data_IF_057259428627
#
_entry.id   IF_057259428627
#
_cell.length_a   1.000
_cell.length_b   1.000
_cell.length_c   1.000
_cell.angle_alpha   90.00
_cell.angle_beta   90.00
_cell.angle_gamma   90.00
#
_symmetry.space_group_name_H-M   'P 1'
#
loop_
_entity.id
_entity.type
_entity.pdbx_description
1 polymer ?
#
# COMPACT_ATOMS: atom_id res chain seq x y z
N UNK A 1 -43.70 -13.70 -23.07
CA UNK A 1 -43.42 -14.39 -21.70
C UNK A 1 -41.72 -14.79 -21.94
N UNK A 2 -40.74 -13.72 -21.56
CA UNK A 2 -39.64 -13.68 -21.36
C UNK A 2 -39.68 -13.39 -20.02
N UNK A 3 -38.91 -14.81 -19.28
CA UNK A 3 -38.73 -14.41 -18.08
C UNK A 3 -37.38 -13.55 -18.33
N UNK A 4 -37.40 -12.14 -17.03
CA UNK A 4 -36.65 -11.54 -16.19
C UNK A 4 -35.88 -12.35 -15.40
N UNK A 5 -34.82 -13.21 -15.85
CA UNK A 5 -33.90 -13.43 -14.85
C UNK A 5 -32.94 -12.37 -14.09
N UNK A 6 -33.44 -12.06 -13.00
CA UNK A 6 -32.14 -11.69 -12.13
C UNK A 6 -31.12 -12.46 -12.05
N UNK A 7 -30.04 -11.96 -13.44
CA UNK A 7 -28.54 -11.95 -13.36
C UNK A 7 -27.95 -11.30 -11.62
N UNK A 8 -27.72 -12.86 -10.84
CA UNK A 8 -27.12 -12.59 -9.60
C UNK A 8 -25.37 -12.54 -10.51
N UNK A 9 -25.22 -11.37 -10.25
CA UNK A 9 -24.07 -11.16 -10.98
C UNK A 9 -22.57 -10.72 -9.59
N UNK A 10 -22.94 -12.69 -9.52
CA UNK A 10 -21.42 -13.16 -8.26
C UNK A 10 -20.10 -13.04 -9.11
N UNK A 11 -20.05 -13.52 -10.39
CA UNK A 11 -18.95 -13.97 -10.81
C UNK A 11 -17.72 -13.18 -10.91
N UNK A 12 -17.02 -12.81 -10.54
CA UNK A 12 -15.36 -12.03 -10.16
C UNK A 12 -14.58 -12.22 -11.50
N UNK A 13 -15.01 -12.51 -12.58
CA UNK A 13 -14.53 -12.59 -13.73
C UNK A 13 -15.21 -11.80 -15.11
N UNK A 14 -16.14 -10.92 -14.65
CA UNK A 14 -17.15 -9.92 -15.27
C UNK A 14 -17.15 -8.76 -14.27
N UNK A 15 -16.30 -8.59 -13.36
CA UNK A 15 -16.24 -7.30 -13.18
C UNK A 15 -14.96 -6.20 -13.74
N UNK A 16 -15.99 -5.24 -14.43
CA UNK A 16 -15.49 -4.55 -14.72
C UNK A 16 -15.00 -3.06 -14.06
N UNK A 17 -14.14 -3.12 -13.09
CA UNK A 17 -13.91 -1.99 -12.09
C UNK A 17 -14.22 -0.53 -12.67
N UNK A 18 -14.38 0.08 -13.92
CA UNK A 18 -14.82 1.09 -14.12
C UNK A 18 -15.94 1.28 -15.19
N UNK A 19 -16.37 0.40 -15.07
CA UNK A 19 -18.26 -0.23 -15.14
C UNK A 19 -19.19 0.08 -14.76
N UNK A 20 -20.66 0.04 -14.97
CA UNK A 20 -21.88 0.50 -14.15
C UNK A 20 -21.90 -0.78 -13.02
N UNK A 21 -21.34 -1.47 -12.21
CA UNK A 21 -21.13 -2.91 -11.54
C UNK A 21 -21.98 -2.28 -9.89
N UNK A 22 -23.42 -1.89 -9.58
CA UNK A 22 -23.51 -2.05 -8.63
C UNK A 22 -22.86 -3.03 -7.40
N UNK A 23 -22.28 -2.83 -6.60
CA UNK A 23 -22.15 -3.37 -5.40
C UNK A 23 -23.17 -3.07 -4.26
N UNK A 24 -23.77 -3.76 -4.00
CA UNK A 24 -24.47 -2.94 -2.78
C UNK A 24 -23.86 -3.38 -1.50
N UNK A 25 -23.93 -2.23 -0.72
CA UNK A 25 -23.25 -2.14 1.19
C UNK A 25 -23.88 -2.97 1.58
N UNK A 26 -23.28 -3.98 2.10
CA UNK A 26 -23.75 -4.96 3.20
C UNK A 26 -23.57 -3.95 4.72
N UNK A 27 -23.28 -2.81 4.89
CA UNK A 27 -23.38 -1.64 5.85
C UNK A 27 -22.67 -0.74 5.11
N UNK A 28 -23.36 0.45 5.79
CA UNK A 28 -23.19 1.95 5.81
C UNK A 28 -21.53 1.89 5.79
N UNK A 29 -21.20 2.63 5.25
CA UNK A 29 -18.93 2.62 4.82
C UNK A 29 -19.40 3.90 6.19
N UNK A 30 -17.82 3.53 6.92
CA UNK A 30 -17.32 5.28 7.39
C UNK A 30 -16.06 5.03 7.16
N UNK A 31 -15.20 5.91 6.87
CA UNK A 31 -13.47 6.10 6.57
C UNK A 31 -12.82 6.96 7.71
N UNK A 32 -12.26 6.25 8.49
CA UNK A 32 -11.60 7.14 9.05
C UNK A 32 -9.38 7.11 8.90
N UNK A 33 -9.23 8.85 8.70
CA UNK A 33 -8.07 9.48 8.62
C UNK A 33 -7.47 9.07 9.91
N UNK A 34 -6.55 8.56 10.01
CA UNK A 34 -4.87 9.10 10.72
C UNK A 34 -4.25 10.34 10.32
N UNK A 35 -3.86 10.87 10.96
CA UNK A 35 -3.25 12.55 10.88
C UNK A 35 -2.34 12.32 9.09
N UNK A 36 -1.53 11.45 9.27
CA UNK A 36 -0.59 11.59 7.91
C UNK A 36 -1.38 11.26 6.97
N UNK A 37 -2.25 10.38 6.86
CA UNK A 37 -3.18 10.35 5.65
C UNK A 37 -4.27 10.98 5.36
N UNK A 38 -4.55 11.82 6.30
CA UNK A 38 -5.46 12.95 5.82
C UNK A 38 -5.78 13.69 4.20
N UNK A 39 -5.22 13.51 3.65
CA UNK A 39 -4.77 14.20 2.56
C UNK A 39 -5.79 13.83 1.49
N UNK A 40 -5.15 12.11 1.62
CA UNK A 40 -5.05 11.00 0.08
C UNK A 40 -6.39 10.54 0.68
N UNK A 41 -7.30 10.67 2.34
CA UNK A 41 -8.06 9.80 2.84
C UNK A 41 -9.44 11.13 2.44
N UNK A 42 -9.14 12.38 1.75
CA UNK A 42 -10.23 13.35 1.58
C UNK A 42 -10.36 13.19 -0.07
N UNK A 43 -9.23 12.56 -0.75
CA UNK A 43 -9.27 12.25 -2.40
C UNK A 43 -10.13 11.01 -2.59
N UNK A 44 -9.86 10.01 -1.22
CA UNK A 44 -10.73 9.10 -1.37
C UNK A 44 -12.20 9.23 -1.09
N UNK A 45 -12.29 9.76 0.05
CA UNK A 45 -13.81 10.25 -0.14
C UNK A 45 -14.38 10.90 -1.59
N UNK A 46 -14.10 11.71 -1.76
CA UNK A 46 -14.63 12.78 -2.90
C UNK A 46 -14.34 11.73 -4.36
N UNK A 47 -13.82 10.90 -4.68
CA UNK A 47 -14.04 9.40 -5.60
C UNK A 47 -15.07 8.61 -5.14
N UNK A 48 -14.99 8.73 -3.99
CA UNK A 48 -16.73 7.72 -3.76
C UNK A 48 -17.67 8.43 -3.47
N UNK A 49 -17.46 9.98 -3.09
CA UNK A 49 -18.93 10.30 -3.24
C UNK A 49 -19.24 10.72 -5.06
N UNK A 50 -18.37 10.80 -5.69
CA UNK A 50 -18.47 10.82 -7.29
C UNK A 50 -19.60 9.77 -7.85
N UNK A 51 -18.61 8.60 -7.54
CA UNK A 51 -18.90 7.58 -7.98
C UNK A 51 -20.22 6.68 -7.40
N UNK A 52 -20.54 7.17 -5.99
CA UNK A 52 -21.73 6.48 -5.56
C UNK A 52 -22.96 7.52 -5.97
N UNK A 53 -22.89 9.07 -6.09
CA UNK A 53 -23.17 9.93 -6.98
C UNK A 53 -23.77 9.75 -8.68
N UNK A 54 -23.04 9.01 -9.10
CA UNK A 54 -22.90 8.79 -10.67
C UNK A 54 -23.94 7.44 -10.84
N UNK A 55 -23.88 6.71 -9.71
CA UNK A 55 -25.07 5.24 -9.45
C UNK A 55 -26.05 5.81 -8.87
N UNK A 56 -26.27 6.36 -8.25
CA UNK A 56 -27.67 6.86 -7.90
C UNK A 56 -28.55 7.69 -9.32
N UNK A 57 -28.00 8.36 -10.13
CA UNK A 57 -27.99 8.79 -11.44
C UNK A 57 -28.95 7.58 -12.25
N UNK A 58 -28.12 6.45 -11.87
CA UNK A 58 -28.94 5.21 -12.63
C UNK A 58 -29.90 4.07 -11.96
N UNK A 59 -29.58 4.21 -10.94
CA UNK A 59 -30.24 3.40 -9.72
C UNK A 59 -30.87 3.93 -8.61
N UNK A 60 -31.33 5.06 -8.48
CA UNK A 60 -32.26 5.86 -7.44
C UNK A 60 -32.61 4.87 -6.46
N UNK A 61 -33.10 3.81 -6.71
CA UNK A 61 -34.01 3.00 -5.48
C UNK A 61 -32.79 2.61 -4.82
N UNK A 62 -31.50 2.33 -4.80
CA UNK A 62 -30.34 2.34 -3.73
C UNK A 62 -30.20 2.41 -2.56
N UNK A 63 -30.61 4.22 -3.03
CA UNK A 63 -30.68 5.10 -1.72
C UNK A 63 -31.52 4.47 -0.67
N UNK A 64 -33.15 4.04 -1.29
CA UNK A 64 -34.02 3.87 -0.40
C UNK A 64 -33.90 2.00 0.48
N UNK A 65 -33.01 1.37 -0.36
CA UNK A 65 -32.69 -0.36 -0.07
C UNK A 65 -31.58 0.31 1.33
N UNK A 66 -31.01 0.81 1.13
CA UNK A 66 -29.51 0.91 1.93
C UNK A 66 -28.97 2.19 2.37
N UNK A 67 -30.00 2.32 3.84
CA UNK A 67 -29.31 3.83 4.49
C UNK A 67 -28.22 3.86 4.95
N UNK A 68 -27.88 5.06 4.24
CA UNK A 68 -26.11 5.28 4.21
C UNK A 68 -25.20 4.95 3.50
N UNK A 69 -26.09 4.31 2.29
CA UNK A 69 -25.24 4.33 0.75
C UNK A 69 -24.92 5.42 1.02
N UNK A 70 -25.25 6.68 0.58
CA UNK A 70 -24.98 8.10 -0.34
C UNK A 70 -25.05 8.77 1.47
N UNK A 71 -23.94 9.76 1.15
CA UNK A 71 -23.48 10.44 2.39
C UNK A 71 -22.73 11.75 2.44
N UNK A 72 -23.11 12.77 2.29
CA UNK A 72 -22.33 13.94 1.98
C UNK A 72 -20.68 14.24 2.66
N UNK A 73 -20.62 13.17 3.75
CA UNK A 73 -19.02 12.62 3.85
C UNK A 73 -18.95 11.35 4.11
N UNK A 74 -18.30 11.01 3.79
CA UNK A 74 -18.18 9.09 4.64
C UNK A 74 -16.93 9.40 5.95
N UNK A 75 -16.11 10.61 5.91
CA UNK A 75 -15.19 10.51 6.94
C UNK A 75 -15.77 10.37 8.26
N UNK A 76 -15.39 9.95 9.35
CA UNK A 76 -15.96 9.87 10.83
C UNK A 76 -14.48 10.68 11.32
N UNK A 77 -15.25 11.33 12.50
CA UNK A 77 -14.40 12.23 13.16
C UNK A 77 -13.61 11.80 13.95
N UNK A 78 -12.52 11.92 14.41
CA UNK A 78 -11.72 11.23 15.26
C UNK A 78 -10.48 12.40 16.03
N UNK A 79 -10.34 12.48 16.90
CA UNK A 79 -9.38 13.38 17.83
C UNK A 79 -8.14 12.14 18.07
N UNK A 80 -7.23 12.44 17.12
CA UNK A 80 -5.58 12.06 17.75
C UNK A 80 -4.96 13.02 18.32
N UNK A 81 -5.45 12.62 19.90
CA UNK A 81 -4.71 13.44 20.79
C UNK A 81 -3.06 12.71 21.40
N UNK A 82 -2.44 13.90 21.54
CA UNK A 82 -1.18 13.68 22.08
C UNK A 82 -0.94 14.30 23.51
N UNK A 83 -0.45 13.61 24.71
CA UNK A 83 -0.40 14.47 26.21
C UNK A 83 1.25 14.96 26.12
N UNK A 84 1.35 15.56 26.73
CA UNK A 84 2.46 16.19 27.29
C UNK A 84 3.78 15.40 27.50
N UNK A 85 3.59 14.19 28.39
CA UNK A 85 3.96 12.84 27.99
C UNK A 85 4.66 12.19 26.59
N UNK A 86 3.91 12.38 25.61
CA UNK A 86 3.66 11.79 24.25
C UNK A 86 3.10 10.37 24.00
N UNK A 87 2.31 10.43 25.00
CA UNK A 87 1.26 9.29 24.82
C UNK A 87 0.02 9.54 24.38
N UNK A 88 -0.68 9.10 23.12
CA UNK A 88 -1.57 8.96 22.91
C UNK A 88 -3.00 8.85 23.24
N UNK A 89 -3.80 9.36 22.78
CA UNK A 89 -5.52 9.21 22.86
C UNK A 89 -6.15 9.33 21.76
N UNK A 90 -6.88 8.12 21.37
CA UNK A 90 -7.96 8.07 19.96
C UNK A 90 -9.43 8.85 20.76
N UNK A 91 -10.17 9.68 20.06
CA UNK A 91 -11.45 9.70 20.66
C UNK A 91 -12.18 10.07 19.13
N UNK A 92 -13.21 8.89 19.53
CA UNK A 92 -14.25 9.00 17.94
C UNK A 92 -15.29 10.19 18.37
N UNK A 93 -15.80 11.20 17.21
CA UNK A 93 -16.43 11.93 17.43
C UNK A 93 -18.20 11.68 16.93
N UNK A 94 -17.85 10.44 16.18
CA UNK A 94 -19.56 9.94 15.79
C UNK A 94 -19.19 8.82 15.60
N UNK A 95 -20.84 8.06 15.96
CA UNK A 95 -21.28 6.89 15.65
C UNK A 95 -20.49 6.03 14.69
N UNK A 96 -19.83 5.08 15.34
CA UNK A 96 -19.73 3.88 14.21
C UNK A 96 -20.48 2.64 14.20
N UNK A 97 -21.35 2.81 15.14
CA UNK A 97 -21.85 1.56 15.00
C UNK A 97 -23.07 1.00 13.92
N UNK A 98 -22.73 -0.68 13.80
CA UNK A 98 -23.71 -1.22 12.45
C UNK A 98 -22.40 -0.36 11.18
N UNK A 99 -21.66 0.19 11.36
CA UNK A 99 -21.12 0.79 9.92
C UNK A 99 -19.54 -0.31 9.63
N UNK A 100 -19.32 -0.16 8.29
CA UNK A 100 -18.19 -0.86 7.86
C UNK A 100 -17.20 0.24 7.88
N UNK A 101 -15.97 0.42 9.05
CA UNK A 101 -15.18 1.24 9.07
C UNK A 101 -13.97 0.72 8.29
N UNK A 102 -13.13 1.56 7.22
CA UNK A 102 -11.73 1.79 6.67
C UNK A 102 -10.85 2.88 7.38
N UNK A 103 -9.81 2.50 7.95
CA UNK A 103 -9.07 3.30 8.86
C UNK A 103 -7.89 3.47 8.05
N UNK A 104 -7.28 4.12 7.61
CA UNK A 104 -6.15 5.17 6.53
C UNK A 104 -5.41 5.16 7.68
N UNK A 105 -3.95 4.61 7.19
CA UNK A 105 -3.03 4.76 8.10
C UNK A 105 -1.59 5.01 7.08
N UNK A 106 -0.97 6.03 7.01
CA UNK A 106 0.28 5.77 6.68
C UNK A 106 1.24 5.88 7.17
N UNK A 107 1.68 4.74 7.95
CA UNK A 107 2.77 4.87 8.84
C UNK A 107 3.92 5.39 8.90
N UNK A 108 4.55 5.99 7.53
CA UNK A 108 5.86 6.07 7.22
C UNK A 108 5.93 8.19 6.74
N UNK A 109 5.13 8.17 6.97
CA UNK A 109 4.62 9.69 7.15
C UNK A 109 5.16 10.32 8.03
N UNK A 110 6.86 10.99 7.74
CA UNK A 110 7.81 11.69 8.87
C UNK A 110 7.25 12.97 8.46
N UNK A 111 6.29 13.92 8.01
CA UNK A 111 5.73 15.29 7.86
C UNK A 111 4.81 15.56 9.03
N UNK A 112 3.99 14.38 9.54
CA UNK A 112 3.49 14.15 10.80
C UNK A 112 4.81 14.91 11.74
N UNK A 113 4.49 15.84 12.84
CA UNK A 113 4.88 16.27 14.00
C UNK A 113 3.87 16.60 15.48
N UNK A 114 4.73 16.17 16.44
CA UNK A 114 3.78 16.59 17.96
C UNK A 114 4.44 17.08 18.93
N UNK A 115 4.51 18.04 19.64
CA UNK A 115 4.90 18.73 20.91
C UNK A 115 4.83 18.08 21.93
N UNK A 116 6.64 17.83 22.16
CA UNK A 116 7.07 16.87 23.73
C UNK A 116 7.97 17.59 23.96
N UNK A 117 7.71 18.05 25.40
CA UNK A 117 8.63 18.69 26.05
C UNK A 117 9.86 20.12 25.83
N UNK A 118 8.68 20.95 24.65
CA UNK A 118 8.44 21.98 24.19
C UNK A 118 9.44 21.87 23.23
N UNK A 119 9.48 20.37 22.44
CA UNK A 119 10.32 20.39 21.46
C UNK A 119 9.31 19.57 20.26
N UNK A 120 9.28 19.91 18.86
CA UNK A 120 9.02 19.65 17.93
C UNK A 120 9.20 18.18 17.82
N UNK A 121 8.53 17.36 17.95
CA UNK A 121 9.04 15.77 17.38
C UNK A 121 8.49 15.12 16.06
N UNK A 122 8.87 14.27 15.26
CA UNK A 122 8.56 14.02 14.02
C UNK A 122 8.18 11.94 14.19
N UNK A 123 7.00 11.99 13.94
CA UNK A 123 6.46 10.46 14.16
C UNK A 123 6.94 9.49 13.37
N UNK A 124 7.17 8.98 14.72
CA UNK A 124 8.04 7.14 13.83
C UNK A 124 6.74 6.48 13.62
N UNK A 125 7.44 5.48 12.79
CA UNK A 125 6.33 4.35 12.22
C UNK A 125 5.80 3.32 13.65
N UNK A 126 6.17 3.86 14.60
CA UNK A 126 5.88 3.22 15.76
C UNK A 126 4.62 4.22 16.98
N UNK A 127 5.03 5.57 16.39
CA UNK A 127 3.69 6.43 16.99
C UNK A 127 2.24 6.19 15.81
N UNK A 128 2.80 6.53 14.86
CA UNK A 128 1.45 5.74 13.90
C UNK A 128 0.95 4.00 13.67
N UNK A 129 1.49 3.54 14.24
CA UNK A 129 1.12 2.45 14.46
C UNK A 129 0.27 2.07 15.84
N UNK A 130 0.49 2.82 16.70
CA UNK A 130 0.06 3.34 17.86
C UNK A 130 -0.79 3.78 17.93
N UNK A 131 -1.17 4.62 17.35
CA UNK A 131 -2.43 5.59 17.19
C UNK A 131 -3.21 4.74 16.61
N UNK A 132 -3.28 3.93 15.12
CA UNK A 132 -4.08 2.81 13.95
C UNK A 132 -4.67 2.16 16.03
N UNK A 133 -4.03 1.45 16.38
CA UNK A 133 -4.43 0.50 17.53
C UNK A 133 -5.42 1.63 18.38
N UNK A 134 -5.13 2.94 18.58
CA UNK A 134 -6.29 3.52 19.85
C UNK A 134 -7.44 3.32 18.98
N UNK A 135 -7.39 3.73 17.88
CA UNK A 135 -8.92 4.09 16.80
C UNK A 135 -8.91 2.79 16.87
N UNK A 136 -8.98 2.08 16.71
CA UNK A 136 -9.55 0.23 16.53
C UNK A 136 -9.76 0.17 17.60
N UNK A 137 -9.15 0.57 18.77
CA UNK A 137 -9.75 -0.42 20.48
C UNK A 137 -11.05 0.85 20.37
N UNK A 138 -11.09 1.99 20.33
CA UNK A 138 -11.85 2.75 20.46
C UNK A 138 -13.50 2.38 19.83
N UNK A 139 -12.99 1.62 18.23
CA UNK A 139 -14.35 1.52 17.71
C UNK A 139 -14.53 0.09 18.01
N UNK A 140 -13.68 -1.31 18.61
CA UNK A 140 -14.06 -2.40 18.77
C UNK A 140 -14.97 -2.64 19.51
N UNK A 141 -15.62 -4.06 18.98
CA UNK A 141 -16.98 -4.29 19.33
C UNK A 141 -18.54 -3.16 19.53
N UNK A 142 -18.39 -2.10 18.43
CA UNK A 142 -19.33 -1.19 18.14
C UNK A 142 -19.43 -1.16 16.48
N UNK A 143 -18.19 -0.99 15.55
CA UNK A 143 -17.98 -0.86 14.37
C UNK A 143 -18.66 -2.32 14.00
N UNK A 144 -19.40 -2.97 12.76
CA UNK A 144 -19.66 -4.24 12.06
C UNK A 144 -18.36 -4.60 11.45
N UNK A 145 -17.68 -3.95 10.87
CA UNK A 145 -16.29 -4.50 10.58
C UNK A 145 -15.64 -3.35 10.47
N UNK A 146 -14.21 -3.27 10.90
CA UNK A 146 -12.72 -3.03 10.56
C UNK A 146 -12.23 -3.59 9.36
N UNK A 147 -11.38 -2.44 8.49
CA UNK A 147 -10.62 -2.84 7.64
C UNK A 147 -9.62 -1.48 7.38
N UNK A 148 -7.99 -2.08 7.37
CA UNK A 148 -6.98 -1.09 7.71
C UNK A 148 -6.56 -1.33 6.49
N UNK A 149 -6.40 0.26 5.56
CA UNK A 149 -5.87 0.64 4.57
C UNK A 149 -4.63 0.90 4.91
N UNK A 150 -3.59 0.44 4.57
CA UNK A 150 -2.41 0.89 5.17
C UNK A 150 -1.08 1.16 3.58
N UNK A 151 -1.26 1.94 3.20
CA UNK A 151 -0.42 1.80 1.93
C UNK A 151 1.03 1.63 1.92
N UNK A 152 1.20 1.87 3.13
CA UNK A 152 2.38 1.17 3.13
C UNK A 152 2.77 0.38 4.01
N UNK A 153 2.74 -0.82 4.18
CA UNK A 153 2.82 -1.94 5.74
C UNK A 153 4.34 -1.98 6.32
N UNK A 154 3.35 -1.77 7.83
CA UNK A 154 4.41 -1.73 8.86
C UNK A 154 5.45 -2.42 9.11
N UNK A 155 6.72 -2.10 9.13
CA UNK A 155 7.74 -3.01 9.39
C UNK A 155 8.31 -4.20 8.33
N UNK A 156 7.28 -3.59 7.04
CA UNK A 156 7.70 -4.53 5.84
C UNK A 156 8.84 -4.94 5.43
N UNK A 157 10.10 -4.37 5.85
CA UNK A 157 11.35 -4.70 5.87
C UNK A 157 11.64 -5.96 6.67
N UNK A 158 11.28 -6.03 8.25
CA UNK A 158 10.97 -6.90 9.11
C UNK A 158 10.17 -8.53 8.99
N UNK A 159 9.82 -8.60 7.70
CA UNK A 159 9.22 -9.75 6.97
C UNK A 159 9.72 -11.30 7.61
N UNK A 160 11.19 -11.73 7.84
CA UNK A 160 11.79 -12.55 8.04
C UNK A 160 12.63 -12.14 9.47
N UNK A 161 13.21 -13.79 10.09
CA UNK A 161 14.06 -13.62 10.92
C UNK A 161 15.22 -14.27 9.77
N UNK A 162 16.83 -13.57 9.62
CA UNK A 162 17.28 -14.58 9.63
C UNK A 162 18.55 -14.90 10.88
N UNK A 163 18.53 -14.32 11.69
CA UNK A 163 18.96 -14.44 12.87
C UNK A 163 18.62 -14.40 14.10
N UNK A 164 19.20 -13.77 15.53
CA UNK A 164 18.29 -13.09 16.85
C UNK A 164 17.43 -12.12 16.55
N UNK A 165 17.00 -11.84 15.77
CA UNK A 165 16.14 -10.49 14.99
C UNK A 165 14.63 -10.84 15.58
N UNK A 166 13.95 -9.50 15.32
CA UNK A 166 12.66 -9.42 15.34
C UNK A 166 11.42 -10.07 14.53
N UNK A 167 10.56 -9.94 14.48
CA UNK A 167 9.50 -10.23 13.54
C UNK A 167 8.08 -9.66 12.83
N UNK A 168 8.79 -8.32 13.55
CA UNK A 168 7.60 -7.27 13.48
C UNK A 168 6.30 -7.01 12.94
N UNK A 169 6.74 -7.18 11.25
CA UNK A 169 5.78 -7.34 9.95
C UNK A 169 4.32 -8.07 10.51
N UNK A 170 4.99 -9.67 11.12
CA UNK A 170 3.91 -10.71 11.17
C UNK A 170 3.42 -10.61 12.49
N UNK A 171 3.96 -10.11 13.45
CA UNK A 171 3.73 -10.18 14.98
C UNK A 171 2.26 -8.55 15.03
N UNK A 172 2.50 -7.55 14.19
CA UNK A 172 1.73 -6.44 13.58
C UNK A 172 0.66 -7.18 13.15
N UNK A 173 0.54 -8.26 12.09
CA UNK A 173 -0.63 -8.58 11.18
C UNK A 173 -1.51 -9.45 12.55
N UNK A 174 -0.97 -10.06 13.46
CA UNK A 174 -1.29 -11.02 14.42
C UNK A 174 -2.22 -10.13 15.25
N UNK A 175 -1.33 -8.88 15.65
CA UNK A 175 -1.70 -8.02 16.72
C UNK A 175 -3.08 -7.33 16.30
N UNK A 176 -3.46 -6.92 14.86
CA UNK A 176 -4.15 -6.48 14.57
C UNK A 176 -5.62 -7.13 14.18
N UNK A 177 -5.25 -8.57 13.96
CA UNK A 177 -5.88 -9.42 13.52
C UNK A 177 -6.88 -9.86 15.11
N UNK A 178 -6.10 -10.08 16.26
CA UNK A 178 -6.76 -9.93 17.72
C UNK A 178 -7.73 -8.98 18.45
N UNK A 179 -7.39 -7.99 17.76
CA UNK A 179 -7.87 -6.45 17.88
C UNK A 179 -9.39 -6.36 17.17
N UNK A 180 -9.47 -7.59 16.28
CA UNK A 180 -10.90 -7.38 15.02
C UNK A 180 -10.91 -6.75 13.84
N UNK A 181 -9.45 -6.69 13.43
CA UNK A 181 -9.81 -6.09 12.33
C UNK A 181 -9.40 -6.99 10.94
N UNK A 182 -10.60 -7.53 9.86
CA UNK A 182 -10.52 -8.38 9.68
C UNK A 182 -10.34 -8.31 8.25
N UNK A 183 -9.51 -7.49 7.96
CA UNK A 183 -8.97 -6.88 6.29
C UNK A 183 -7.71 -6.13 6.11
N UNK A 184 -7.07 -6.16 5.98
CA UNK A 184 -5.84 -5.26 5.89
C UNK A 184 -5.49 -4.96 4.05
N UNK A 185 -5.48 -3.48 3.69
CA UNK A 185 -5.46 -3.31 2.22
C UNK A 185 -4.21 -2.80 2.24
N UNK A 186 -2.84 -3.35 1.24
CA UNK A 186 -2.05 -2.62 1.47
C UNK A 186 -1.50 -2.52 -0.03
N UNK A 187 0.11 -1.99 -0.49
CA UNK A 187 0.37 -1.81 -2.43
C UNK A 187 1.70 -2.41 -1.93
N UNK A 188 2.11 -3.42 -2.92
CA UNK A 188 3.45 -3.81 -3.17
C UNK A 188 4.31 -4.13 -2.02
N UNK A 189 3.93 -5.12 -1.00
CA UNK A 189 4.33 -5.48 0.26
C UNK A 189 6.33 -6.14 0.16
N UNK A 190 7.10 -5.76 0.92
CA UNK A 190 8.04 -6.31 0.35
C UNK A 190 8.45 -7.71 0.44
N UNK A 191 7.85 -8.55 1.34
CA UNK A 191 7.43 -9.74 0.86
C UNK A 191 6.02 -10.27 1.23
N UNK A 192 5.47 -10.56 0.11
CA UNK A 192 3.82 -10.87 0.31
C UNK A 192 3.59 -12.39 1.24
N UNK A 193 4.57 -13.37 1.18
CA UNK A 193 4.04 -14.45 2.01
C UNK A 193 3.62 -14.10 3.47
N UNK A 194 4.43 -12.94 4.03
CA UNK A 194 4.06 -12.49 5.57
C UNK A 194 2.51 -12.43 5.77
N UNK A 195 1.96 -12.61 4.15
CA UNK A 195 0.20 -12.59 4.74
C UNK A 195 0.30 -13.85 5.80
N UNK A 196 1.10 -14.99 5.09
CA UNK A 196 0.44 -16.54 6.02
C UNK A 196 0.50 -16.47 7.66
N UNK A 197 1.00 -15.39 8.13
CA UNK A 197 1.18 -14.90 9.81
C UNK A 197 -0.70 -14.73 10.17
N UNK A 198 -1.50 -14.33 9.20
CA UNK A 198 -2.90 -14.46 9.58
C UNK A 198 -3.72 -15.00 8.21
N UNK A 199 -3.65 -16.54 8.07
CA UNK A 199 -4.34 -17.21 7.18
C UNK A 199 -5.45 -17.20 7.03
N UNK A 200 -6.46 -16.91 7.70
CA UNK A 200 -7.54 -16.77 8.16
C UNK A 200 -8.68 -15.35 7.99
N UNK A 201 -7.75 -13.99 7.75
CA UNK A 201 -7.77 -12.97 7.56
C UNK A 201 -7.74 -13.07 6.14
N UNK A 202 -8.46 -11.33 5.28
CA UNK A 202 -8.58 -10.97 4.24
C UNK A 202 -7.14 -10.06 4.62
N UNK A 203 -6.52 -9.98 3.65
CA UNK A 203 -4.75 -9.63 3.50
C UNK A 203 -5.17 -9.40 1.77
N UNK A 204 -4.88 -8.00 1.27
CA UNK A 204 -5.23 -8.08 -0.10
C UNK A 204 -4.07 -6.99 -0.68
N UNK A 205 -2.88 -7.64 -1.25
CA UNK A 205 -1.71 -6.72 -1.77
C UNK A 205 -2.01 -6.59 -3.41
N UNK A 206 -2.37 -5.61 -3.05
CA UNK A 206 -2.18 -4.45 -4.31
C UNK A 206 -1.52 -4.05 -5.26
N UNK A 207 -0.89 -4.56 -6.34
CA UNK A 207 -0.15 -4.78 -6.98
C UNK A 207 -0.26 -3.11 -7.61
N UNK A 208 0.56 -2.23 -7.36
CA UNK A 208 0.70 -0.71 -7.70
C UNK A 208 1.32 -0.68 -9.90
N UNK A 209 1.69 -1.90 -9.90
CA UNK A 209 2.50 -2.13 -11.40
C UNK A 209 1.55 -0.99 -12.46
N UNK A 210 0.58 -1.42 -12.46
CA UNK A 210 -0.40 -0.92 -13.58
C UNK A 210 -0.26 0.59 -13.47
N UNK A 211 -0.77 1.56 -12.69
CA UNK A 211 -0.90 2.70 -12.37
C UNK A 211 0.62 3.43 -12.69
N UNK A 212 1.52 2.79 -11.79
CA UNK A 212 3.13 3.10 -11.75
C UNK A 212 3.68 3.00 -13.90
N UNK A 213 3.04 1.77 -14.50
CA UNK A 213 3.54 1.99 -15.96
C UNK A 213 2.36 3.18 -16.42
N UNK A 214 1.12 3.23 -16.34
CA UNK A 214 0.50 4.13 -16.63
C UNK A 214 0.68 5.28 -16.64
N UNK A 215 1.73 5.94 -15.66
CA UNK A 215 1.91 7.52 -15.02
C UNK A 215 3.35 7.70 -15.86
N UNK A 216 4.17 6.67 -16.02
CA UNK A 216 5.56 6.58 -16.51
C UNK A 216 5.07 7.07 -18.06
N UNK A 217 4.65 6.04 -18.57
CA UNK A 217 4.19 6.59 -20.36
C UNK A 217 3.64 7.67 -20.75
N UNK A 218 2.91 8.26 -19.44
CA UNK A 218 2.51 9.90 -19.95
C UNK A 218 3.30 10.74 -19.36
N UNK A 219 4.36 10.43 -18.23
CA UNK A 219 5.57 11.25 -17.98
C UNK A 219 6.89 11.43 -18.97
N UNK A 220 7.40 9.99 -19.80
CA UNK A 220 7.94 9.56 -20.71
C UNK A 220 8.07 9.68 -22.10
N UNK A 221 7.04 10.20 -22.27
CA UNK A 221 6.06 9.65 -23.67
C UNK A 221 7.73 9.51 -24.89
N UNK A 222 8.65 9.80 -24.70
CA UNK A 222 10.32 9.43 -25.47
C UNK A 222 10.78 7.98 -24.90
N UNK A 223 10.34 7.29 -24.14
CA UNK A 223 10.46 6.31 -23.97
C UNK A 223 10.32 4.78 -25.12
N UNK A 224 11.33 4.52 -25.46
CA UNK A 224 11.08 3.16 -26.30
C UNK A 224 10.24 2.41 -25.71
N UNK A 225 9.21 1.82 -25.86
CA UNK A 225 8.71 0.50 -25.15
C UNK A 225 8.52 -0.28 -26.82
N UNK A 226 9.48 -0.80 -26.80
CA UNK A 226 9.51 -2.01 -28.10
C UNK A 226 10.46 -2.71 -28.15
N UNK A 227 10.20 -3.92 -28.45
CA UNK A 227 11.34 -4.58 -28.95
C UNK A 227 12.83 -4.38 -29.15
N UNK A 228 14.13 -4.36 -28.14
CA UNK A 228 15.11 -4.09 -28.44
C UNK A 228 15.37 -2.10 -27.89
N UNK A 229 14.49 -1.58 -27.31
CA UNK A 229 14.37 0.00 -26.96
C UNK A 229 14.21 0.07 -25.95
N UNK A 230 14.40 -0.96 -24.98
CA UNK A 230 13.93 -1.08 -23.33
C UNK A 230 14.12 -2.26 -22.79
N UNK A 231 15.02 -2.37 -21.61
CA UNK A 231 15.27 -2.98 -20.86
C UNK A 231 14.81 -2.85 -18.96
N UNK A 232 14.53 -3.63 -18.75
CA UNK A 232 13.87 -4.20 -16.94
C UNK A 232 14.99 -4.04 -16.22
N UNK A 233 15.81 -3.25 -15.18
CA UNK A 233 16.38 -3.95 -14.08
C UNK A 233 16.14 -3.94 -12.60
N UNK A 234 16.34 -4.94 -12.46
CA UNK A 234 16.45 -5.27 -10.48
C UNK A 234 17.67 -4.66 -10.11
N UNK A 235 18.04 -4.10 -8.53
CA UNK A 235 18.81 -3.26 -8.04
C UNK A 235 19.06 -4.53 -7.76
N UNK A 236 18.36 -5.79 -7.39
CA UNK A 236 19.45 -6.94 -6.62
C UNK A 236 18.63 -7.87 -6.69
N UNK A 237 18.57 -9.22 -5.81
CA UNK A 237 18.10 -10.60 -6.33
C UNK A 237 17.06 -10.66 -5.63
N UNK A 238 16.33 -9.76 -4.34
CA UNK A 238 14.97 -9.89 -3.82
C UNK A 238 14.38 -8.83 -5.19
N UNK A 239 14.65 -8.05 -5.92
CA UNK A 239 13.43 -6.85 -6.64
C UNK A 239 13.03 -7.99 -8.39
N UNK A 240 14.09 -9.43 -8.44
CA UNK A 240 13.57 -10.09 -9.20
C UNK A 240 12.52 -10.34 -9.62
N UNK A 241 11.76 -10.62 -8.95
CA UNK A 241 10.20 -11.84 -9.26
C UNK A 241 9.50 -10.39 -9.52
N UNK A 242 9.71 -9.02 -8.90
CA UNK A 242 8.80 -7.51 -9.14
C UNK A 242 9.27 -7.19 -10.74
N UNK A 243 10.36 -6.92 -10.83
CA UNK A 243 11.27 -6.50 -12.43
C UNK A 243 10.56 -7.79 -13.22
N UNK A 244 10.80 -9.23 -13.27
CA UNK A 244 10.01 -9.73 -14.17
C UNK A 244 8.79 -9.28 -14.35
N UNK A 245 7.81 -9.46 -13.18
CA UNK A 245 6.86 -8.46 -13.95
C UNK A 245 6.21 -7.78 -14.95
N UNK A 246 6.98 -6.48 -14.64
CA UNK A 246 7.47 -5.26 -15.53
C UNK A 246 7.62 -5.98 -16.85
N UNK A 247 8.90 -6.89 -16.86
CA UNK A 247 9.58 -7.63 -18.69
C UNK A 247 8.76 -7.92 -19.14
N UNK A 248 7.87 -8.95 -18.38
CA UNK A 248 6.83 -9.73 -19.15
C UNK A 248 5.93 -8.46 -19.83
N UNK A 249 5.14 -8.15 -18.72
CA UNK A 249 3.86 -7.14 -19.10
C UNK A 249 4.67 -6.26 -20.44
N UNK A 250 5.88 -5.76 -20.28
CA UNK A 250 6.29 -4.94 -21.73
C UNK A 250 6.91 -5.81 -22.51
N UNK A 251 7.31 -6.41 -22.97
CA UNK A 251 8.00 -7.47 -23.61
C UNK A 251 9.64 -7.40 -23.86
N UNK A 252 9.73 -6.85 -22.58
CA UNK A 252 11.47 -6.19 -22.91
C UNK A 252 12.35 -7.45 -22.00
N UNK A 253 13.91 -6.86 -22.26
CA UNK A 253 14.63 -8.23 -21.10
C UNK A 253 14.89 -7.75 -19.91
N UNK A 254 15.48 -8.40 -18.92
CA UNK A 254 15.43 -8.18 -18.02
C UNK A 254 17.00 -8.85 -17.41
N UNK A 255 17.42 -7.79 -16.81
CA UNK A 255 18.86 -7.06 -16.45
C UNK A 255 18.46 -7.36 -14.51
N UNK A 256 19.65 -7.35 -13.90
CA UNK A 256 19.85 -7.42 -12.33
C UNK A 256 21.30 -7.59 -12.03
N UNK A 257 21.65 -6.49 -11.09
CA UNK A 257 22.54 -6.19 -9.90
C UNK A 257 22.74 -7.39 -9.28
N UNK A 258 24.13 -8.50 -9.16
CA UNK A 258 24.56 -9.31 -8.05
C UNK A 258 25.46 -8.62 -7.25
N UNK A 259 24.92 -8.30 -6.00
CA UNK A 259 25.63 -7.64 -5.09
C UNK A 259 26.31 -9.09 -4.17
N UNK A 260 27.83 -9.14 -4.59
CA UNK A 260 28.95 -9.97 -3.71
C UNK A 260 29.25 -9.16 -2.29
N UNK A 261 28.40 -9.76 -1.31
CA UNK A 261 29.33 -8.97 -0.31
C UNK A 261 30.17 -9.78 0.54
N UNK A 262 31.21 -9.17 1.26
CA UNK A 262 32.11 -9.58 2.30
C UNK A 262 31.22 -10.31 3.53
N UNK A 263 31.02 -11.80 3.49
CA UNK A 263 30.15 -12.19 5.06
C UNK A 263 31.59 -12.54 6.26
N UNK A 264 32.52 -11.98 5.95
CA UNK A 264 33.74 -12.41 6.77
C UNK A 264 33.80 -10.82 7.74
N UNK A 265 33.13 -9.40 7.53
CA UNK A 265 33.26 -8.13 7.99
C UNK A 265 32.20 -8.06 8.15
N UNK A 266 31.01 -6.76 9.30
CA UNK A 266 30.05 -6.28 9.66
C UNK A 266 30.78 -5.03 9.98
N UNK A 267 29.90 -4.06 9.16
CA UNK A 267 30.12 -2.67 9.55
C UNK A 267 28.89 -1.81 9.98
N UNK A 268 28.48 -1.55 10.46
CA UNK A 268 27.10 -0.50 11.23
C UNK A 268 25.64 -1.50 10.81
N UNK A 269 26.03 -2.96 11.40
CA UNK A 269 25.13 -4.02 11.30
C UNK A 269 24.70 -4.66 10.00
N UNK A 270 25.85 -4.18 8.52
CA UNK A 270 25.83 -5.15 7.83
C UNK A 270 26.78 -5.02 7.20
N UNK A 271 26.83 -6.85 5.88
CA UNK A 271 28.16 -7.28 5.34
C UNK A 271 28.44 -6.29 4.31
N UNK A 272 29.56 -5.71 3.94
CA UNK A 272 30.11 -4.55 2.94
C UNK A 272 30.41 -4.92 1.84
N UNK A 273 29.81 -4.49 0.65
CA UNK A 273 30.17 -4.80 -0.46
C UNK A 273 31.01 -4.91 -1.95
N UNK A 274 31.86 -6.29 -1.86
CA UNK A 274 33.05 -6.45 -2.48
C UNK A 274 32.93 -6.01 -3.85
N UNK A 275 31.59 -6.56 -4.90
CA UNK A 275 31.79 -6.76 -6.00
C UNK A 275 30.02 -6.08 -6.90
N UNK A 276 29.91 -5.24 -7.62
CA UNK A 276 28.59 -5.13 -8.20
C UNK A 276 28.90 -5.60 -9.66
N UNK A 277 28.38 -7.04 -10.30
CA UNK A 277 28.09 -7.71 -11.03
C UNK A 277 26.74 -7.74 -11.79
N UNK A 278 27.07 -6.88 -13.35
CA UNK A 278 25.65 -6.78 -13.99
C UNK A 278 25.73 -8.29 -14.66
N UNK A 279 24.28 -8.98 -14.39
CA UNK A 279 23.60 -9.78 -15.33
C UNK A 279 22.79 -9.74 -15.82
N UNK A 280 22.84 -9.59 -17.27
CA UNK A 280 21.98 -9.90 -18.53
C UNK A 280 22.20 -9.06 -19.61
N UNK A 281 21.67 -8.86 -20.76
CA UNK A 281 22.40 -9.31 -22.15
C UNK A 281 22.81 -7.63 -22.31
N UNK A 282 23.76 -6.94 -23.31
CA UNK A 282 24.68 -5.57 -23.22
C UNK A 282 23.07 -4.67 -23.28
N UNK A 283 23.42 -3.64 -22.69
CA UNK A 283 22.55 -2.45 -22.09
C UNK A 283 22.73 -0.82 -23.08
N UNK A 284 23.86 -1.12 -24.23
CA UNK A 284 24.35 -0.15 -24.70
C UNK A 284 22.79 0.08 -25.82
N UNK A 285 22.78 1.15 -25.81
CA UNK A 285 21.84 2.18 -26.42
C UNK A 285 20.38 1.72 -26.06
N UNK A 286 20.00 1.62 -25.23
CA UNK A 286 18.70 0.53 -24.43
C UNK A 286 18.17 1.62 -23.21
N UNK A 287 16.55 2.02 -23.55
CA UNK A 287 15.85 2.75 -22.18
C UNK A 287 16.13 1.91 -20.83
N UNK A 288 16.58 2.37 -19.47
CA UNK A 288 16.82 1.23 -18.94
C UNK A 288 15.46 1.72 -17.28
N UNK A 289 14.71 0.43 -17.41
CA UNK A 289 13.72 1.01 -16.54
C UNK A 289 14.05 0.03 -15.23
N UNK A 290 14.61 0.89 -14.32
CA UNK A 290 14.89 0.47 -12.72
C UNK A 290 13.29 0.21 -11.64
N UNK A 291 13.45 -0.58 -11.09
CA UNK A 291 12.02 -1.27 -10.48
C UNK A 291 12.39 -2.01 -9.40
N UNK A 292 11.77 -1.50 -8.02
CA UNK A 292 11.95 -2.32 -6.84
C UNK A 292 10.83 -1.67 -5.92
N UNK A 293 10.61 -1.93 -4.79
CA UNK A 293 9.54 -1.60 -3.62
C UNK A 293 9.41 -0.69 -3.01
N UNK A 294 10.37 -0.01 -3.00
CA UNK A 294 11.00 1.52 -1.99
C UNK A 294 12.44 1.44 -2.43
N UNK A 295 12.17 3.16 -2.66
CA UNK A 295 13.26 3.97 -2.55
C UNK A 295 13.66 4.56 -0.81
N UNK A 296 14.91 4.34 -0.42
CA UNK A 296 14.59 5.09 1.05
C UNK A 296 15.77 6.11 1.26
N UNK A 297 17.16 5.96 1.17
CA UNK A 297 18.56 6.89 0.77
C UNK A 297 18.47 7.34 -0.90
N UNK A 298 18.16 6.44 -1.53
CA UNK A 298 18.19 6.64 -3.30
C UNK A 298 19.95 6.32 -3.61
N UNK A 299 20.70 6.01 -2.66
CA UNK A 299 21.97 5.48 -3.18
C UNK A 299 22.28 4.40 -3.72
N UNK A 300 21.58 3.47 -3.28
CA UNK A 300 21.92 2.18 -4.37
C UNK A 300 21.16 2.44 -5.69
N UNK A 301 20.05 3.39 -5.87
CA UNK A 301 19.50 3.59 -7.31
C UNK A 301 20.64 4.53 -8.16
N UNK A 302 20.93 5.46 -7.47
CA UNK A 302 22.10 6.58 -8.29
C UNK A 302 23.15 6.03 -8.64
N UNK A 303 23.85 5.38 -7.69
CA UNK A 303 25.17 4.06 -7.70
C UNK A 303 24.53 3.34 -9.22
N UNK A 304 23.19 2.31 -9.46
CA UNK A 304 23.02 1.81 -10.44
C UNK A 304 22.57 2.89 -11.74
N UNK A 305 22.15 3.66 -11.82
CA UNK A 305 22.05 4.72 -12.60
C UNK A 305 23.53 5.06 -13.28
N UNK A 306 24.09 5.35 -12.74
CA UNK A 306 25.37 5.88 -12.97
C UNK A 306 26.41 4.83 -13.53
N UNK A 307 26.41 3.41 -13.15
CA UNK A 307 26.94 2.43 -13.30
C UNK A 307 26.19 1.91 -14.93
N UNK A 308 25.36 1.81 -14.84
CA UNK A 308 24.51 1.94 -16.18
C UNK A 308 24.83 2.64 -17.14
N UNK A 309 24.71 3.89 -17.00
CA UNK A 309 25.30 4.68 -17.71
C UNK A 309 26.81 5.16 -18.67
N UNK A 310 27.56 4.12 -17.77
CA UNK A 310 29.17 3.75 -17.99
C UNK A 310 28.87 2.43 -19.36
N UNK A 311 27.96 1.95 -19.58
CA UNK A 311 27.66 1.24 -20.22
C UNK A 311 26.80 1.56 -21.47
N UNK A 312 26.95 3.16 -21.45
CA UNK A 312 26.47 3.46 -22.22
C UNK A 312 24.78 2.91 -22.41
N UNK A 313 23.71 3.03 -21.37
CA UNK A 313 22.32 2.75 -21.58
C UNK A 313 21.99 4.50 -21.97
#
# INVERSE_FOLDING_TARGET
>A
MLQTGQTDDKTYYIYNQYGDNPMPPLGPIGIIPLIGSAPFTGRVNDYLLQRRTEYLKQSTEVADVYPGFIRQDYRVDVDNIRFSSGEGKAVINATTRGHDIFIISDVVNHACTYPMYGYENHMSPDDHYQDLKRVILAISGKARRINVIMPFLYESRQHKRNARESLDCAHMLEELYSLGVVNIITFDTHDERVSNAIPLSGFENIPAAYQILKALIRTAPDLKINTGGLMIVSPDEGGIPRAMYYASMLGAPLGTFYKRRDYTTVISGRNPIIAHEFLGDSVEGLDILIVDDMISSGESMLDLAAELKKRKA
#
